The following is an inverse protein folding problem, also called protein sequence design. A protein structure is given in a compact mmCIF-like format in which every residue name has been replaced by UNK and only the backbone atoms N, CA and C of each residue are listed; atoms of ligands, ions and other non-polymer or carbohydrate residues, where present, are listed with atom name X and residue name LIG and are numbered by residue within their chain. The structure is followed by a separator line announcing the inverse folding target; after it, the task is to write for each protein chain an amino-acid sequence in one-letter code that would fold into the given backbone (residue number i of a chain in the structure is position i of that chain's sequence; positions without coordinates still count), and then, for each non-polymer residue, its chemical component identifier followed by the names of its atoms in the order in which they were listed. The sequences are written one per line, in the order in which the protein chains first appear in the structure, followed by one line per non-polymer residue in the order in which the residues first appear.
data_IF_658048764667
#
_entry.id   IF_658048764667
#
_cell.length_a   1.000
_cell.length_b   1.000
_cell.length_c   1.000
_cell.angle_alpha   90.00
_cell.angle_beta   90.00
_cell.angle_gamma   90.00
#
_symmetry.space_group_name_H-M   'P 1'
#
loop_
_entity.id
_entity.type
_entity.pdbx_description
1 polymer ?
#
# COMPACT_ATOMS: atom_id res chain seq x y z
N UNK A 1 12.16 1.21 -6.93
CA UNK A 1 11.18 -0.37 -7.51
C UNK A 1 9.74 -0.52 -6.42
N UNK A 2 9.60 -0.20 -5.36
CA UNK A 2 8.20 -0.26 -4.87
C UNK A 2 6.99 1.01 -5.22
N UNK A 3 7.87 2.41 -5.85
CA UNK A 3 6.79 3.07 -6.94
C UNK A 3 6.29 2.42 -8.14
N UNK A 4 6.95 1.91 -8.67
CA UNK A 4 6.56 1.50 -10.04
C UNK A 4 5.94 -0.06 -9.93
N UNK A 5 6.57 -0.74 -9.16
CA UNK A 5 5.56 -1.79 -8.76
C UNK A 5 4.13 -1.77 -8.07
N UNK A 6 3.82 -0.68 -7.11
CA UNK A 6 2.53 -0.33 -6.74
C UNK A 6 1.74 0.37 -7.95
N UNK A 7 2.50 1.50 -8.74
CA UNK A 7 1.65 1.66 -9.81
C UNK A 7 1.18 0.68 -10.81
N UNK A 8 1.67 -0.47 -11.24
CA UNK A 8 1.30 -1.45 -12.22
C UNK A 8 0.13 -2.16 -11.27
N UNK A 9 1.02 -2.69 -9.57
CA UNK A 9 -0.74 -3.22 -8.96
C UNK A 9 -1.83 -2.46 -9.18
N UNK A 10 -1.32 -1.16 -8.86
CA UNK A 10 -2.71 -0.22 -8.84
C UNK A 10 -3.50 -0.35 -10.69
N UNK A 11 -2.75 -0.64 -11.74
CA UNK A 11 -3.41 -0.35 -12.88
C UNK A 11 -3.81 -1.69 -13.06
N UNK A 12 -3.42 -2.98 -12.88
CA UNK A 12 -3.98 -4.85 -12.90
C UNK A 12 -5.19 -4.05 -11.74
N UNK A 13 -5.40 -3.58 -10.72
CA UNK A 13 -6.58 -3.37 -9.95
C UNK A 13 -7.86 -2.72 -10.49
N UNK A 14 -6.96 -1.68 -11.30
CA UNK A 14 -7.97 -0.79 -12.08
C UNK A 14 -8.92 -1.95 -13.24
N UNK A 15 -8.26 -2.24 -13.95
CA UNK A 15 -8.71 -3.44 -15.08
C UNK A 15 -9.15 -4.67 -14.79
N UNK A 16 -8.76 -5.10 -13.27
CA UNK A 16 -9.83 -6.42 -12.45
C UNK A 16 -11.15 -5.39 -12.55
N UNK A 17 -11.03 -4.26 -11.83
CA UNK A 17 -12.60 -3.77 -11.72
C UNK A 17 -13.20 -3.24 -12.89
N UNK A 18 -12.97 -3.92 -13.95
CA UNK A 18 -13.80 -3.42 -15.63
C UNK A 18 -13.16 -2.23 -15.65
N UNK A 19 -12.64 -1.18 -15.51
CA UNK A 19 -12.45 0.05 -15.44
C UNK A 19 -11.23 0.70 -16.39
N UNK A 20 -10.86 2.05 -16.79
CA UNK A 20 -9.83 2.54 -17.57
C UNK A 20 -9.62 3.59 -15.86
N UNK A 21 -8.46 4.07 -16.01
CA UNK A 21 -8.17 5.62 -15.42
C UNK A 21 -9.34 6.83 -16.03
N UNK A 22 -9.25 6.38 -17.57
CA UNK A 22 -10.18 7.88 -17.96
C UNK A 22 -11.82 7.34 -17.47
N UNK A 23 -12.28 6.26 -17.31
CA UNK A 23 -13.82 5.89 -16.95
C UNK A 23 -13.86 5.89 -15.25
N UNK A 24 -12.43 5.70 -14.25
CA UNK A 24 -12.77 6.11 -12.61
C UNK A 24 -12.39 7.76 -12.70
N UNK A 25 -11.48 8.59 -13.64
CA UNK A 25 -12.06 9.81 -13.36
C UNK A 25 -13.58 10.43 -13.82
N UNK A 26 -14.23 9.93 -15.01
CA UNK A 26 -15.28 10.34 -15.09
C UNK A 26 -16.34 9.58 -13.95
N UNK A 27 -16.17 9.21 -13.23
CA UNK A 27 -16.78 8.96 -12.16
C UNK A 27 -17.07 9.69 -10.81
N UNK A 28 -15.97 10.98 -10.88
CA UNK A 28 -15.83 11.50 -9.81
C UNK A 28 -14.22 11.69 -9.42
N UNK A 29 -14.14 12.27 -8.25
CA UNK A 29 -12.36 12.36 -7.51
C UNK A 29 -12.07 10.72 -7.36
N UNK A 30 -11.06 10.36 -7.67
CA UNK A 30 -10.01 9.38 -7.12
C UNK A 30 -8.66 9.28 -5.82
N UNK A 31 -9.07 9.07 -4.99
CA UNK A 31 -8.18 8.81 -3.96
C UNK A 31 -7.32 7.78 -3.74
N UNK A 32 -6.31 7.55 -3.52
CA UNK A 32 -5.16 6.92 -3.67
C UNK A 32 -4.35 6.93 -2.37
N UNK A 33 -4.26 5.94 -1.76
CA UNK A 33 -3.95 5.32 0.20
C UNK A 33 -2.75 4.17 -0.33
N UNK A 34 -1.82 4.54 -0.20
CA UNK A 34 -0.48 3.66 -0.25
C UNK A 34 0.00 3.44 1.32
N UNK A 35 -0.30 1.81 1.68
CA UNK A 35 0.58 1.58 3.19
C UNK A 35 2.18 1.22 2.65
N UNK A 36 3.32 2.36 3.46
CA UNK A 36 4.61 1.77 3.15
C UNK A 36 5.09 1.94 4.35
N UNK A 37 5.71 1.07 4.50
CA UNK A 37 6.64 0.93 5.59
C UNK A 37 8.57 1.43 5.79
N UNK A 38 8.98 0.66 4.18
CA UNK A 38 10.33 0.63 4.71
C UNK A 38 10.83 1.96 3.37
N UNK A 39 11.80 2.05 3.23
CA UNK A 39 13.07 3.01 2.54
C UNK A 39 14.31 2.61 2.59
N UNK A 40 14.42 1.15 2.53
CA UNK A 40 15.49 0.39 1.93
C UNK A 40 15.93 0.92 0.59
N UNK A 41 16.13 1.65 -0.07
CA UNK A 41 15.72 2.09 -1.64
C UNK A 41 17.02 3.13 -1.31
N UNK A 42 16.57 4.19 -0.24
CA UNK A 42 17.37 5.31 0.01
C UNK A 42 18.90 4.31 0.38
N UNK A 43 19.45 3.33 1.17
CA UNK A 43 20.46 3.05 1.57
C UNK A 43 21.28 2.02 0.27
N UNK A 44 20.13 1.78 -0.63
CA UNK A 44 21.13 1.29 -2.09
C UNK A 44 21.53 2.74 -2.91
N UNK A 45 21.04 3.28 -3.11
CA UNK A 45 21.22 4.49 -3.96
C UNK A 45 22.58 5.00 -3.15
N UNK A 46 22.22 5.55 -1.88
CA UNK A 46 23.53 6.66 -0.73
C UNK A 46 24.71 5.51 -1.09
N UNK A 47 25.01 3.91 -0.79
CA UNK A 47 25.92 3.00 -1.00
C UNK A 47 26.43 3.28 -2.58
N UNK A 48 25.17 3.70 -3.75
CA UNK A 48 25.64 3.06 -5.10
C UNK A 48 26.75 4.53 -5.32
N UNK A 49 26.79 5.63 -4.72
CA UNK A 49 26.80 7.41 -4.63
C UNK A 49 27.61 8.02 -3.66
N UNK A 50 28.30 6.91 -2.97
CA UNK A 50 30.28 7.15 -2.91
C UNK A 50 30.96 8.10 -3.82
N UNK A 51 30.55 7.99 -5.21
CA UNK A 51 31.22 8.71 -6.24
C UNK A 51 30.34 9.22 -7.28
N UNK A 52 28.93 9.57 -7.06
CA UNK A 52 28.00 10.37 -8.14
C UNK A 52 27.59 11.44 -7.54
N UNK A 53 27.22 12.19 -8.05
CA UNK A 53 26.59 14.02 -7.56
C UNK A 53 24.98 14.05 -8.00
N UNK A 54 24.54 12.84 -8.40
CA UNK A 54 23.16 12.68 -8.99
C UNK A 54 22.05 11.86 -8.60
N UNK A 55 21.42 11.98 -7.07
CA UNK A 55 20.56 11.74 -6.49
C UNK A 55 19.50 11.78 -7.55
N UNK A 56 18.68 10.61 -7.39
CA UNK A 56 17.16 10.95 -7.90
C UNK A 56 16.63 11.56 -6.95
N UNK A 57 16.01 12.13 -8.05
CA UNK A 57 15.13 13.78 -6.93
C UNK A 57 14.27 13.29 -5.79
N UNK A 58 13.73 12.28 -5.69
CA UNK A 58 12.74 11.63 -4.53
C UNK A 58 12.45 10.33 -4.22
N UNK A 59 12.84 10.10 -3.19
CA UNK A 59 12.80 8.61 -2.27
C UNK A 59 11.90 8.97 -1.44
N UNK A 60 10.59 9.89 -1.52
CA UNK A 60 9.76 10.04 -0.55
C UNK A 60 8.85 8.53 -0.60
N UNK A 61 8.20 8.38 0.58
CA UNK A 61 7.29 7.70 0.30
C UNK A 61 5.66 7.93 0.01
N UNK A 62 5.59 9.36 -0.01
CA UNK A 62 4.72 9.81 -0.21
C UNK A 62 4.46 9.69 -2.11
N UNK A 63 5.94 9.64 -2.68
CA UNK A 63 5.73 9.31 -4.20
C UNK A 63 5.25 8.40 -4.63
N UNK A 64 4.83 7.30 -4.06
CA UNK A 64 4.36 5.78 -3.68
C UNK A 64 3.07 6.03 -4.07
N UNK A 65 1.99 6.87 -3.57
CA UNK A 65 0.63 7.37 -3.78
C UNK A 65 0.54 8.47 -4.95
N UNK A 66 1.42 9.47 -4.70
CA UNK A 66 1.56 10.31 -6.19
C UNK A 66 1.62 10.21 -7.61
N UNK A 67 2.64 8.95 -7.88
CA UNK A 67 3.03 8.83 -9.08
C UNK A 67 1.53 8.16 -9.27
N UNK A 68 1.05 7.12 -8.68
CA UNK A 68 -0.53 6.42 -9.11
C UNK A 68 -1.80 8.02 -9.73
N UNK A 69 -1.51 8.79 -8.45
CA UNK A 69 -2.42 9.92 -9.03
C UNK A 69 -1.79 10.73 -9.93
N UNK A 70 -0.80 11.18 -10.26
CA UNK A 70 -0.01 11.96 -11.49
C UNK A 70 0.04 10.99 -13.08
N UNK A 71 -0.31 9.86 -12.48
CA UNK A 71 -0.18 9.23 -14.00
C UNK A 71 -1.76 8.96 -14.72
N UNK A 72 -2.63 8.36 -13.59
CA UNK A 72 -3.90 8.45 -14.25
C UNK A 72 -4.37 9.24 -13.84
N UNK A 73 -3.78 10.82 -13.85
CA UNK A 73 -5.03 12.29 -13.89
C UNK A 73 -5.81 11.85 -12.61
N UNK A 74 -5.77 11.59 -11.58
CA UNK A 74 -6.51 11.53 -10.52
C UNK A 74 -6.17 12.44 -9.55
N UNK A 75 -7.55 13.13 -8.89
CA UNK A 75 -7.38 14.44 -8.21
C UNK A 75 -8.06 14.63 -6.47
N UNK A 76 -8.44 13.39 -6.29
CA UNK A 76 -8.88 13.07 -5.03
C UNK A 76 -7.58 13.14 -3.95
N UNK A 77 -8.08 12.88 -2.71
CA UNK A 77 -6.51 12.57 -1.69
C UNK A 77 -5.71 11.49 -2.06
N UNK A 78 -3.88 11.63 -2.01
CA UNK A 78 -3.03 10.83 -2.34
C UNK A 78 -2.27 11.26 -1.21
N UNK A 79 -2.35 9.79 -0.26
CA UNK A 79 -1.52 9.88 0.90
C UNK A 79 -0.78 8.38 1.35
N UNK A 80 0.64 8.74 1.18
CA UNK A 80 1.15 7.42 1.91
C UNK A 80 1.17 7.58 3.56
N UNK A 81 1.16 6.38 3.96
CA UNK A 81 0.61 6.18 5.49
C UNK A 81 1.88 4.94 6.17
N UNK A 82 2.15 5.16 6.86
CA UNK A 82 2.54 4.21 7.89
C UNK A 82 2.76 4.14 9.09
N UNK A 83 1.48 3.17 9.51
CA UNK A 83 1.67 2.05 11.17
C UNK A 83 2.35 1.05 11.26
N UNK A 84 3.60 0.86 10.56
CA UNK A 84 4.10 -0.39 10.65
C UNK A 84 3.53 -1.35 9.79
N UNK A 85 3.69 -2.71 10.98
CA UNK A 85 2.84 -3.86 10.16
C UNK A 85 1.14 -3.49 9.56
N UNK A 86 0.38 -2.61 10.17
CA UNK A 86 -0.80 -2.04 10.22
C UNK A 86 -0.86 -1.40 8.84
N UNK A 87 -0.29 -0.90 8.15
CA UNK A 87 -0.02 -0.12 7.32
C UNK A 87 -1.04 -0.05 5.84
N UNK A 88 -1.00 -0.83 5.76
CA UNK A 88 -2.05 -1.66 4.09
C UNK A 88 -3.60 -1.35 4.71
N UNK A 89 -4.01 -2.00 6.00
CA UNK A 89 -5.11 -1.74 6.62
C UNK A 89 -5.25 -0.52 6.91
N UNK A 90 -4.80 0.05 7.61
CA UNK A 90 -5.02 1.58 8.07
C UNK A 90 -5.42 2.36 6.60
N UNK A 91 -4.56 2.12 5.15
CA UNK A 91 -4.52 2.72 3.89
C UNK A 91 -6.20 2.33 3.32
N UNK A 92 -6.33 0.91 3.81
CA UNK A 92 -7.81 0.66 3.34
C UNK A 92 -8.92 2.09 4.37
N UNK A 93 -8.99 1.35 5.89
CA UNK A 93 -10.05 2.59 6.49
C UNK A 93 -9.45 4.11 6.06
N UNK A 94 -8.53 4.55 6.04
CA UNK A 94 -8.57 5.88 5.14
C UNK A 94 -9.82 6.02 4.19
N UNK A 95 -9.39 4.94 3.19
CA UNK A 95 -10.26 5.18 2.00
C UNK A 95 -11.26 5.10 1.88
N UNK A 96 -12.21 4.05 3.30
CA UNK A 96 -13.44 4.38 3.37
C UNK A 96 -14.37 5.39 3.70
N UNK A 97 -13.59 6.31 5.08
CA UNK A 97 -13.70 7.03 5.63
C UNK A 97 -13.67 8.07 4.26
N UNK A 98 -12.86 8.49 3.28
CA UNK A 98 -12.52 9.36 2.23
C UNK A 98 -14.01 9.34 1.12
N UNK A 99 -14.39 7.71 1.00
CA UNK A 99 -15.41 8.10 0.23
C UNK A 99 -17.22 8.26 1.42
N UNK A 100 -16.66 7.64 2.38
CA UNK A 100 -17.92 8.09 3.79
C UNK A 100 -18.39 9.76 3.69
N UNK A 101 -16.89 10.55 3.77
CA UNK A 101 -16.88 11.82 4.06
C UNK A 101 -17.01 12.69 2.28
N UNK A 102 -17.27 11.66 1.51
CA UNK A 102 -17.45 12.54 -0.11
C UNK A 102 -16.33 12.87 -0.45
N UNK A 103 -15.19 12.90 0.16
CA UNK A 103 -13.67 13.35 -0.50
C UNK A 103 -13.39 12.65 -1.71
N UNK A 104 -14.05 11.25 -1.98
CA UNK A 104 -13.86 10.77 -3.38
C UNK A 104 -14.81 9.91 -3.55
N UNK A 105 -15.04 9.75 -4.79
CA UNK A 105 -16.49 8.93 -5.21
C UNK A 105 -15.33 7.42 -5.21
N UNK A 106 -13.95 7.03 -5.88
CA UNK A 106 -13.45 5.76 -5.72
C UNK A 106 -12.23 5.66 -5.11
N UNK A 107 -11.83 4.79 -4.60
CA UNK A 107 -10.40 4.98 -3.73
C UNK A 107 -9.82 3.76 -4.21
N UNK A 108 -8.39 4.07 -4.52
CA UNK A 108 -7.57 2.71 -4.66
C UNK A 108 -6.56 2.58 -3.19
N UNK A 109 -7.01 1.64 -2.53
CA UNK A 109 -5.70 1.58 -1.19
C UNK A 109 -5.36 0.00 -1.62
N UNK A 110 -3.99 0.53 -0.79
CA UNK A 110 -3.32 -1.05 -0.86
C UNK A 110 -1.83 -0.86 -0.31
N UNK A 111 -0.82 -2.04 -0.11
CA UNK A 111 0.37 -1.30 0.49
C UNK A 111 1.31 -1.91 -0.75
N UNK A 112 2.91 -1.58 -0.25
CA UNK A 112 4.09 -2.63 -0.78
C UNK A 112 4.78 -2.75 -0.05
N UNK A 113 5.70 -4.14 0.03
CA UNK A 113 6.83 -4.07 1.24
C UNK A 113 7.44 -5.12 0.17
N UNK A 114 8.88 -4.45 0.20
CA UNK A 114 9.91 -4.85 -0.70
C UNK A 114 11.28 -4.83 0.26
N UNK A 115 12.12 -5.84 0.04
CA UNK A 115 13.56 -6.39 0.92
C UNK A 115 14.62 -5.41 -0.47
N UNK A 116 14.75 -4.63 -0.76
CA UNK A 116 15.80 -4.15 -1.56
C UNK A 116 17.58 -3.90 -0.33
N UNK A 117 17.38 -4.07 0.51
CA UNK A 117 18.61 -3.95 1.17
C UNK A 117 18.90 -5.06 2.48
N UNK A 118 20.11 -5.66 2.89
CA UNK A 118 20.13 -6.11 3.87
C UNK A 118 19.97 -5.83 5.09
N UNK A 119 20.32 -4.79 5.44
CA UNK A 119 20.11 -4.30 6.79
C UNK A 119 18.98 -4.03 6.97
N UNK A 120 17.67 -4.42 6.57
CA UNK A 120 16.70 -4.65 7.18
C UNK A 120 16.66 -6.09 7.49
N UNK A 121 17.14 -6.83 6.96
CA UNK A 121 17.16 -8.64 7.79
C UNK A 121 17.73 -8.29 8.74
N UNK A 122 19.30 -7.30 9.37
CA UNK A 122 19.81 -7.47 10.16
C UNK A 122 19.38 -6.64 11.27
N UNK A 123 18.40 -5.48 10.88
CA UNK A 123 17.82 -4.85 11.96
C UNK A 123 16.74 -5.68 12.60
N UNK A 124 15.89 -7.05 12.33
CA UNK A 124 15.14 -6.86 12.48
C UNK A 124 15.38 -8.59 12.88
N UNK A 125 16.61 -9.20 12.46
CA UNK A 125 17.19 -10.11 12.96
C UNK A 125 18.16 -9.87 14.87
N UNK A 126 18.42 -9.13 14.99
CA UNK A 126 18.79 -8.84 16.52
C UNK A 126 17.57 -8.54 17.20
N UNK A 127 16.16 -8.35 16.90
CA UNK A 127 14.98 -8.71 17.91
C UNK A 127 14.34 -10.07 17.64
N UNK A 128 15.21 -10.81 17.75
CA UNK A 128 14.51 -12.16 17.32
C UNK A 128 13.29 -12.69 16.51
N UNK A 129 13.32 -11.88 16.15
CA UNK A 129 11.56 -11.64 15.29
C UNK A 129 11.13 -12.80 13.95
N UNK A 130 12.56 -13.09 13.25
CA UNK A 130 12.59 -14.48 12.40
C UNK A 130 13.14 -15.97 12.76
N UNK A 131 12.03 -16.86 12.26
CA UNK A 131 11.65 -18.33 12.51
C UNK A 131 13.49 -18.52 12.24
N UNK A 132 13.22 -19.65 13.22
CA UNK A 132 14.66 -20.35 13.54
C UNK A 132 15.32 -21.19 12.48
N UNK A 133 14.16 -21.63 11.88
CA UNK A 133 13.87 -22.75 10.81
C UNK A 133 13.43 -22.51 9.50
N UNK A 134 12.98 -21.05 9.41
CA UNK A 134 12.44 -20.50 7.85
C UNK A 134 11.26 -20.97 7.93
N UNK A 135 9.99 -21.27 8.73
CA UNK A 135 9.04 -21.59 8.51
C UNK A 135 8.30 -20.71 9.48
N UNK A 136 6.82 -19.62 8.73
CA UNK A 136 5.90 -19.05 9.48
C UNK A 136 4.99 -20.72 10.05
N UNK A 137 4.53 -20.55 11.44
CA UNK A 137 3.51 -21.47 12.25
C UNK A 137 2.56 -20.64 12.62
N UNK A 138 2.07 -19.99 11.53
CA UNK A 138 0.58 -18.92 11.86
C UNK A 138 -0.49 -20.03 12.56
N UNK A 139 -1.07 -19.56 14.17
CA UNK A 139 -2.26 -20.20 14.68
C UNK A 139 -1.24 -21.80 15.02
N UNK A 140 -0.50 -22.58 14.24
CA UNK A 140 0.30 -23.24 14.56
C UNK A 140 1.40 -23.49 16.19
N UNK A 141 1.67 -25.01 16.70
CA UNK A 141 2.87 -25.13 17.79
C UNK A 141 4.02 -24.84 17.27
N UNK A 142 5.07 -24.00 18.32
CA UNK A 142 6.17 -24.23 18.23
C UNK A 142 6.99 -23.11 16.69
N UNK A 143 5.70 -22.47 16.63
CA UNK A 143 5.94 -20.79 16.26
C UNK A 143 7.41 -20.10 17.26
N UNK A 144 8.29 -19.41 16.57
CA UNK A 144 9.46 -19.00 17.17
C UNK A 144 9.74 -17.61 16.18
N UNK A 145 8.87 -17.40 15.32
CA UNK A 145 9.25 -16.54 14.72
C UNK A 145 8.78 -16.20 13.54
N UNK A 146 8.28 -15.27 12.45
CA UNK A 146 8.02 -15.19 10.70
C UNK A 146 8.98 -15.30 9.76
N UNK A 147 8.99 -15.74 8.55
CA UNK A 147 9.90 -15.46 7.36
C UNK A 147 9.49 -13.95 6.62
N UNK A 148 10.41 -13.22 6.95
CA UNK A 148 10.31 -11.98 5.92
C UNK A 148 9.61 -12.14 4.72
N UNK A 149 8.82 -11.52 3.89
CA UNK A 149 8.52 -11.92 2.63
C UNK A 149 8.32 -10.24 2.00
N UNK A 150 8.30 -10.32 0.30
CA UNK A 150 7.91 -9.32 -0.53
C UNK A 150 6.18 -9.54 -0.60
N UNK A 151 5.77 -8.44 -0.95
CA UNK A 151 4.48 -8.40 -1.08
C UNK A 151 4.01 -6.75 -1.89
N UNK A 152 3.00 -6.89 -2.77
CA UNK A 152 2.25 -5.75 -3.40
C UNK A 152 0.97 -6.12 -3.35
N UNK A 153 0.08 -5.17 -3.04
CA UNK A 153 -1.49 -5.33 -3.14
C UNK A 153 -2.54 -4.14 -3.90
N UNK A 154 -3.24 -4.28 -4.39
CA UNK A 154 -4.08 -3.30 -4.21
C UNK A 154 -5.51 -3.50 -4.41
N UNK A 155 -6.40 -2.41 -3.69
CA UNK A 155 -7.77 -3.00 -4.48
C UNK A 155 -9.07 -1.67 -4.59
N UNK A 156 -9.56 -1.44 -5.36
CA UNK A 156 -10.77 -0.67 -5.66
C UNK A 156 -11.42 -0.28 -5.01
N UNK A 157 -11.99 0.54 -4.17
CA UNK A 157 -13.14 0.65 -3.52
C UNK A 157 -14.61 1.99 -3.93
N UNK A 158 -15.66 1.69 -4.20
CA UNK A 158 -16.37 2.26 -4.41
C UNK A 158 -17.76 2.44 -3.52
N UNK A 159 -18.37 3.18 -3.33
CA UNK A 159 -20.20 2.75 -2.26
C UNK A 159 -20.81 2.12 -2.81
N UNK A 160 -21.34 0.77 -2.58
CA UNK A 160 -21.93 -0.02 -2.98
C UNK A 160 -23.25 -0.04 -3.82
N UNK A 161 -23.81 1.34 -3.23
CA UNK A 161 -24.86 1.60 -4.38
C UNK A 161 -24.60 2.00 -5.58
N UNK A 162 -23.36 2.51 -5.36
CA UNK A 162 -22.79 3.35 -6.65
C UNK A 162 -22.81 2.28 -8.07
N UNK A 163 -21.77 1.36 -6.94
CA UNK A 163 -21.22 0.20 -7.94
C UNK A 163 -22.62 -0.76 -8.59
N UNK A 164 -23.50 -0.61 -7.77
CA UNK A 164 -24.62 -1.37 -8.61
C UNK A 164 -25.05 -0.81 -9.30
N UNK A 165 -25.34 0.29 -9.43
CA UNK A 165 -25.75 1.81 -10.54
C UNK A 165 -24.86 1.49 -11.69
N UNK A 166 -23.67 1.55 -11.47
CA UNK A 166 -22.81 1.48 -12.53
C UNK A 166 -22.69 -0.20 -13.31
N UNK A 167 -22.85 -1.07 -12.57
CA UNK A 167 -22.83 -2.43 -13.07
C UNK A 167 -21.57 -3.02 -12.65
N UNK A 168 -20.84 -2.18 -12.39
CA UNK A 168 -19.46 -2.81 -11.92
C UNK A 168 -19.25 -4.11 -11.20
N UNK A 169 -18.37 -5.11 -11.44
CA UNK A 169 -18.18 -6.21 -11.19
C UNK A 169 -17.68 -6.12 -9.53
N UNK A 170 -18.41 -6.79 -8.63
CA UNK A 170 -18.14 -7.02 -7.04
C UNK A 170 -17.73 -7.90 -6.64
N UNK A 171 -16.18 -8.20 -6.31
CA UNK A 171 -15.65 -9.05 -5.24
C UNK A 171 -16.30 -9.40 -4.08
N UNK A 172 -16.35 -8.14 -3.21
CA UNK A 172 -17.24 -7.93 -1.87
C UNK A 172 -17.29 -7.21 -1.12
N UNK A 173 -18.21 -7.13 0.10
CA UNK A 173 -18.66 -5.65 0.44
C UNK A 173 -17.88 -5.39 1.89
N UNK A 174 -17.03 -4.40 1.98
CA UNK A 174 -16.37 -4.22 3.65
C UNK A 174 -17.73 -3.86 4.65
N UNK A 175 -18.43 -4.32 5.33
CA UNK A 175 -19.30 -4.09 6.26
C UNK A 175 -18.62 -2.94 6.95
N UNK A 176 -17.35 -2.72 7.27
CA UNK A 176 -17.07 -2.09 8.74
C UNK A 176 -15.66 -2.50 8.54
N UNK A 177 -14.93 -1.05 9.24
CA UNK A 177 -13.63 -0.77 9.44
C UNK A 177 -13.31 -0.21 10.86
N UNK A 178 -12.68 -0.70 11.54
CA UNK A 178 -11.92 0.12 13.07
C UNK A 178 -10.40 0.24 13.32
N UNK A 179 -9.48 1.22 13.78
CA UNK A 179 -8.44 1.74 14.23
C UNK A 179 -8.29 1.91 15.36
N UNK A 180 -7.12 1.12 16.37
CA UNK A 180 -7.42 1.62 17.78
C UNK A 180 -5.67 1.27 17.75
N UNK A 181 -5.49 1.57 19.31
CA UNK A 181 -4.23 1.36 19.61
C UNK A 181 -4.62 0.75 20.74
N UNK A 182 -3.68 -0.96 21.42
CA UNK A 182 -4.03 -1.27 22.91
C UNK A 182 -3.77 -1.08 23.73
N UNK A 183 -3.09 0.44 24.16
CA UNK A 183 -2.92 1.16 25.39
C UNK A 183 -1.54 0.57 25.54
N UNK A 184 -1.21 1.07 27.11
CA UNK A 184 0.19 0.35 27.69
C UNK A 184 -0.17 -1.05 28.31
N UNK A 185 0.56 -1.87 27.73
CA UNK A 185 0.20 -3.25 27.88
C UNK A 185 1.16 -3.53 28.92
#
# INVERSE_FOLDING_TARGET
PQERLFLETCWHAIEDAAHTPETLRNSGRVGIFAGVMHKDYTLVVAEADEHKTDLPLSLNMAQIANRVSYFCDFDGPSIAVDTVCSSSLVAVHMAINSLRSGDSEVCIAGGVNLSLHPAKYKTYGQGNLFSSDGRCRAFGAGGDGYVPAEGIGAIVLKPLDAALADGDPIHAVISGTAINHVGQV
#
